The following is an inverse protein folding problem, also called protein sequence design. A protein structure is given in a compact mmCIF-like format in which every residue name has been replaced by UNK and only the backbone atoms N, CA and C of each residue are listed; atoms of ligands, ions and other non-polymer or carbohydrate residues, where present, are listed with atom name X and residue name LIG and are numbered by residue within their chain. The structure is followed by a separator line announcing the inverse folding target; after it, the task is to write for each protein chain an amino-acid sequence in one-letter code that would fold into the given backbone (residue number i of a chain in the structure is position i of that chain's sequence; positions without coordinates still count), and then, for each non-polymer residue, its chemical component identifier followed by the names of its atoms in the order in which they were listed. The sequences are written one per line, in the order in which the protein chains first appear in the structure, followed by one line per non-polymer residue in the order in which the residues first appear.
data_IF_398902898417
#
_entry.id   IF_398902898417
#
_cell.length_a   1.000
_cell.length_b   1.000
_cell.length_c   1.000
_cell.angle_alpha   90.00
_cell.angle_beta   90.00
_cell.angle_gamma   90.00
#
_symmetry.space_group_name_H-M   'P 1'
#
loop_
_entity.id
_entity.type
_entity.pdbx_description
1 polymer ?
#
# COMPACT_ATOMS: atom_id res chain seq x y z
N UNK A 1 -2.01 -9.96 -9.75
CA UNK A 1 -0.44 -9.60 -9.38
C UNK A 1 -0.72 -9.82 -7.87
N UNK A 2 0.77 -10.34 -6.97
CA UNK A 2 0.50 -10.77 -5.71
C UNK A 2 0.69 -9.23 -4.82
N UNK A 3 0.22 -8.94 -3.79
CA UNK A 3 0.65 -8.25 -2.97
C UNK A 3 2.29 -7.79 -3.06
N UNK A 4 2.87 -8.40 -3.13
CA UNK A 4 4.42 -8.40 -3.10
C UNK A 4 4.60 -7.49 -4.33
N UNK A 5 4.45 -8.16 -5.65
CA UNK A 5 4.68 -7.19 -6.98
C UNK A 5 3.72 -5.96 -6.67
N UNK A 6 2.45 -5.65 -6.41
CA UNK A 6 2.01 -4.15 -6.44
C UNK A 6 2.45 -3.11 -5.48
N UNK A 7 3.58 -3.80 -4.38
CA UNK A 7 4.05 -2.71 -3.44
C UNK A 7 5.44 -2.41 -3.98
N UNK A 8 5.99 -3.59 -4.72
CA UNK A 8 7.29 -3.05 -5.53
C UNK A 8 7.25 -2.23 -6.71
N UNK A 9 6.14 -2.25 -7.18
CA UNK A 9 5.60 -1.22 -8.26
C UNK A 9 5.42 0.04 -7.89
N UNK A 10 4.63 0.35 -6.85
CA UNK A 10 4.03 1.22 -6.13
C UNK A 10 5.33 1.89 -5.47
N UNK A 11 6.61 1.31 -5.23
CA UNK A 11 7.83 1.94 -4.94
C UNK A 11 8.55 2.62 -5.90
N UNK A 12 8.29 1.63 -6.51
CA UNK A 12 8.90 2.03 -8.29
C UNK A 12 8.43 3.53 -8.82
N UNK A 13 7.36 3.46 -8.51
CA UNK A 13 6.72 4.08 -9.31
C UNK A 13 7.06 5.62 -8.37
N UNK A 14 6.59 5.51 -7.18
CA UNK A 14 7.34 6.68 -6.30
C UNK A 14 8.30 7.52 -6.12
N UNK A 15 9.49 6.76 -6.70
CA UNK A 15 11.32 6.70 -6.87
C UNK A 15 11.59 7.71 -8.18
N UNK A 16 10.16 7.21 -8.90
CA UNK A 16 10.35 8.58 -10.13
C UNK A 16 9.48 9.51 -10.13
N UNK A 17 9.20 9.82 -9.43
CA UNK A 17 8.31 11.20 -9.00
C UNK A 17 9.15 12.44 -8.81
N UNK A 18 10.07 12.53 -9.11
CA UNK A 18 11.25 13.71 -8.91
C UNK A 18 10.98 15.16 -9.18
N UNK A 19 10.04 15.31 -9.60
CA UNK A 19 9.68 16.67 -9.90
C UNK A 19 9.13 17.89 -8.90
N UNK A 20 7.67 16.92 -8.28
CA UNK A 20 6.67 17.56 -7.45
C UNK A 20 6.01 16.22 -6.70
N UNK A 21 6.60 15.92 -5.98
CA UNK A 21 6.13 14.68 -4.89
C UNK A 21 4.66 15.10 -4.68
N UNK A 22 4.05 14.56 -4.68
CA UNK A 22 2.72 13.92 -3.89
C UNK A 22 2.47 13.89 -2.43
N UNK A 23 1.83 14.76 -1.46
CA UNK A 23 2.18 14.26 -0.08
C UNK A 23 2.51 12.91 0.40
N UNK A 24 2.45 12.59 1.46
CA UNK A 24 2.38 11.29 1.56
C UNK A 24 0.88 10.51 1.86
N UNK A 25 0.32 11.76 2.21
CA UNK A 25 -1.11 11.34 2.53
C UNK A 25 -2.05 10.34 1.10
N UNK A 26 -1.68 11.83 0.46
CA UNK A 26 -2.22 11.32 -0.78
C UNK A 26 -1.84 10.17 -1.38
N UNK A 27 -0.75 9.81 -1.71
CA UNK A 27 0.62 8.46 -2.42
C UNK A 27 -0.28 7.49 -1.54
N UNK A 28 -0.60 7.39 -0.20
CA UNK A 28 -1.70 6.29 0.22
C UNK A 28 -2.64 5.99 -0.10
N UNK A 29 -3.21 7.36 0.22
CA UNK A 29 -4.77 7.13 -0.29
C UNK A 29 -4.73 6.47 -1.98
N UNK A 30 -3.94 6.94 -2.83
CA UNK A 30 -3.98 6.33 -3.97
C UNK A 30 -3.37 5.00 -3.91
N UNK A 31 -2.58 4.39 -3.15
CA UNK A 31 -2.18 3.37 -2.60
C UNK A 31 -3.29 2.35 -2.30
N UNK A 32 -3.59 2.92 -1.13
CA UNK A 32 -5.22 1.90 -0.72
C UNK A 32 -6.56 1.81 -1.88
N UNK A 33 -7.02 2.76 -1.92
CA UNK A 33 -7.91 2.85 -3.56
C UNK A 33 -7.67 2.05 -4.49
N UNK A 34 -6.08 2.08 -4.81
CA UNK A 34 -5.91 1.29 -5.90
C UNK A 34 -5.94 -0.08 -5.80
N UNK A 35 -6.04 -0.49 -4.53
CA UNK A 35 -6.30 -2.07 -3.97
C UNK A 35 -7.59 -2.84 -4.35
N UNK A 36 -7.56 -4.30 -4.64
CA UNK A 36 -8.92 -4.40 -4.96
C UNK A 36 -9.60 -4.68 -3.54
N UNK A 37 -10.89 -4.72 -3.47
CA UNK A 37 -11.49 -4.75 -2.46
C UNK A 37 -11.27 -6.28 -1.91
N UNK A 38 -11.31 -5.82 -0.43
CA UNK A 38 -10.68 -7.23 0.64
C UNK A 38 -10.40 -6.83 1.93
N UNK A 39 -9.72 -8.49 2.49
CA UNK A 39 -9.57 -7.97 3.86
C UNK A 39 -8.38 -6.65 4.35
N UNK A 40 -6.85 -6.99 3.48
CA UNK A 40 -6.40 -6.07 3.47
C UNK A 40 -6.90 -4.69 3.06
N UNK A 41 -7.45 -4.13 1.97
CA UNK A 41 -7.40 -3.06 2.26
C UNK A 41 -8.53 -2.84 3.09
N UNK A 42 -9.43 -3.31 3.92
CA UNK A 42 -10.41 -2.32 4.97
C UNK A 42 -9.37 -2.18 6.12
N UNK A 43 -8.04 -3.48 6.93
CA UNK A 43 -7.30 -3.04 7.41
C UNK A 43 -6.70 -1.99 7.02
N UNK A 44 -6.39 -1.61 6.51
CA UNK A 44 -5.35 -0.60 5.88
C UNK A 44 -6.35 0.69 6.20
N UNK A 45 -7.41 1.21 5.73
CA UNK A 45 -8.62 1.80 6.37
C UNK A 45 -8.81 2.35 7.20
N UNK A 46 -8.60 1.01 8.27
CA UNK A 46 -8.53 1.08 9.84
C UNK A 46 -7.85 1.47 10.23
N UNK A 47 -6.43 1.35 9.62
CA UNK A 47 -5.53 1.28 10.51
C UNK A 47 -4.31 3.03 10.21
N UNK A 48 -5.57 3.63 9.50
CA UNK A 48 -5.10 5.07 8.38
C UNK A 48 -3.07 5.00 8.87
N UNK A 49 -2.62 4.79 7.57
CA UNK A 49 -1.74 4.33 7.80
C UNK A 49 -0.78 5.91 7.53
N UNK A 50 0.26 6.96 7.96
CA UNK A 50 0.72 8.03 7.55
C UNK A 50 1.61 7.80 6.54
N UNK A 51 2.03 7.00 6.30
CA UNK A 51 3.28 6.54 5.21
C UNK A 51 2.91 5.57 4.11
N UNK A 52 3.63 5.42 3.21
CA UNK A 52 3.29 4.34 2.38
C UNK A 52 4.00 3.17 2.56
N UNK A 53 5.45 3.29 3.83
CA UNK A 53 6.22 2.11 4.21
C UNK A 53 5.23 1.66 5.23
N UNK A 54 4.78 2.29 6.28
CA UNK A 54 3.81 2.11 6.74
C UNK A 54 2.55 1.27 6.20
N UNK A 55 2.03 1.72 5.38
CA UNK A 55 0.99 1.12 4.22
C UNK A 55 1.68 -0.37 3.84
N UNK A 56 2.53 -0.42 3.43
CA UNK A 56 3.48 -1.40 2.73
C UNK A 56 3.72 -2.46 3.90
N UNK A 57 4.02 -2.43 5.05
CA UNK A 57 4.35 -3.58 5.95
C UNK A 57 3.01 -3.67 6.09
N UNK A 58 1.71 -3.01 6.54
CA UNK A 58 0.69 -3.42 7.10
C UNK A 58 0.07 -4.35 5.88
N UNK A 59 0.19 -4.10 4.38
CA UNK A 59 -0.34 -4.90 3.32
C UNK A 59 0.62 -5.97 3.36
N UNK A 60 1.72 -6.18 3.45
CA UNK A 60 2.33 -7.77 3.24
C UNK A 60 2.04 -8.73 4.58
N UNK A 61 2.01 -7.83 6.01
CA UNK A 61 1.39 -8.61 6.83
C UNK A 61 0.23 -9.42 7.02
N UNK A 62 -1.24 -8.72 6.73
CA UNK A 62 -1.98 -9.31 5.76
C UNK A 62 -1.97 -10.15 5.25
N UNK A 63 -1.58 -9.91 4.34
CA UNK A 63 -1.41 -10.79 2.91
C UNK A 63 -1.11 -12.16 3.54
N UNK A 64 0.03 -12.01 4.18
CA UNK A 64 0.83 -13.06 4.90
C UNK A 64 -0.16 -14.19 5.65
N UNK A 65 -0.54 -13.39 6.54
CA UNK A 65 -1.83 -13.97 7.27
C UNK A 65 -2.95 -14.97 6.51
N UNK A 66 -3.44 -14.01 5.70
CA UNK A 66 -4.47 -14.94 4.65
C UNK A 66 -4.02 -16.19 4.06
N UNK A 67 -2.99 -16.03 3.64
CA UNK A 67 -1.97 -16.82 2.75
C UNK A 67 -1.72 -17.95 3.89
N UNK A 68 -2.06 -18.03 5.02
CA UNK A 68 -1.33 -19.13 6.00
C UNK A 68 -2.88 -19.59 7.04
N UNK A 69 -3.98 -19.22 6.64
CA UNK A 69 -5.49 -19.83 7.10
C UNK A 69 -5.73 -21.08 5.98
#
# INVERSE_FOLDING_TARGET
MSMRDYVQKTRHRVSCIVTNPIDDASQVHVFIFGMREGMTRYCLTRAEPSTLEAAFALALREDYTVASS
#
